data_IF_761435993265
#
_entry.id   IF_761435993265
#
_cell.length_a   1.000
_cell.length_b   1.000
_cell.length_c   1.000
_cell.angle_alpha   90.00
_cell.angle_beta   90.00
_cell.angle_gamma   90.00
#
_symmetry.space_group_name_H-M   'P 1'
#
loop_
_entity.id
_entity.type
_entity.pdbx_description
1 polymer ?
#
# COMPACT_ATOMS: atom_id res chain seq x y z
N UNK A 1 -43.26 4.30 24.31
CA UNK A 1 -44.45 3.83 23.35
C UNK A 1 -44.76 4.01 21.42
N UNK A 2 -44.27 4.85 21.22
CA UNK A 2 -44.37 4.99 19.83
C UNK A 2 -42.84 4.06 18.74
N UNK A 3 -41.59 4.09 19.70
CA UNK A 3 -40.54 3.09 19.33
C UNK A 3 -40.58 1.70 19.00
N UNK A 4 -41.66 1.31 20.04
CA UNK A 4 -42.16 0.23 20.31
C UNK A 4 -42.71 -0.31 19.08
N UNK A 5 -43.75 0.79 18.21
CA UNK A 5 -44.42 0.58 17.23
C UNK A 5 -43.85 0.06 16.09
N UNK A 6 -42.53 0.79 15.78
CA UNK A 6 -41.37 0.65 14.55
C UNK A 6 -41.13 -0.37 14.37
N UNK A 7 -40.40 -0.80 15.54
CA UNK A 7 -40.00 -2.43 15.35
C UNK A 7 -40.87 -3.53 15.50
N UNK A 8 -41.95 -3.45 15.81
CA UNK A 8 -42.86 -4.43 15.46
C UNK A 8 -43.56 -4.32 13.56
N UNK A 9 -43.41 -3.20 12.78
CA UNK A 9 -43.63 -3.43 11.71
C UNK A 9 -42.14 -3.71 10.68
N UNK A 10 -41.08 -3.55 11.14
CA UNK A 10 -39.67 -4.21 10.62
C UNK A 10 -40.00 -5.62 11.11
N UNK A 11 -40.45 -6.51 12.21
CA UNK A 11 -40.13 -7.80 12.09
C UNK A 11 -40.99 -8.57 11.32
N UNK A 12 -42.26 -8.12 11.23
CA UNK A 12 -43.67 -8.49 9.92
C UNK A 12 -43.22 -8.15 8.39
N UNK A 13 -42.47 -7.72 8.03
CA UNK A 13 -42.01 -7.57 6.58
C UNK A 13 -40.42 -8.90 6.32
N UNK A 14 -40.18 -9.12 7.49
CA UNK A 14 -38.87 -9.99 7.11
C UNK A 14 -39.45 -11.77 7.51
N UNK A 15 -40.90 -11.85 7.03
CA UNK A 15 -41.32 -13.23 7.06
C UNK A 15 -41.33 -13.63 5.96
N UNK A 16 -41.40 -13.31 4.62
CA UNK A 16 -41.49 -13.78 3.09
C UNK A 16 -40.36 -14.09 2.55
N UNK A 17 -39.36 -13.90 2.88
CA UNK A 17 -38.43 -14.92 1.65
C UNK A 17 -37.75 -15.86 2.79
N UNK A 18 -37.82 -17.14 2.77
CA UNK A 18 -37.55 -18.49 2.78
C UNK A 18 -36.12 -18.50 1.75
N UNK A 19 -35.09 -18.02 2.38
CA UNK A 19 -33.71 -18.28 1.64
C UNK A 19 -32.92 -18.87 2.38
N UNK A 20 -32.80 -20.55 1.74
CA UNK A 20 -32.43 -21.68 2.42
C UNK A 20 -30.59 -21.78 2.35
N UNK A 21 -30.08 -22.15 2.88
CA UNK A 21 -28.50 -21.93 3.44
C UNK A 21 -27.99 -22.30 1.80
N UNK A 22 -28.16 -22.82 1.22
CA UNK A 22 -27.93 -23.21 -0.46
C UNK A 22 -27.85 -22.24 -1.28
N UNK A 23 -27.88 -20.98 -1.11
CA UNK A 23 -27.96 -19.90 -2.09
C UNK A 23 -27.22 -18.45 -1.55
N UNK A 24 -26.61 -18.83 -0.49
CA UNK A 24 -25.73 -18.14 -0.24
C UNK A 24 -24.18 -18.72 -1.10
N UNK A 25 -24.13 -20.00 -1.40
CA UNK A 25 -22.85 -20.25 -1.76
C UNK A 25 -22.23 -20.03 -2.94
N UNK A 26 -23.03 -18.87 -3.71
CA UNK A 26 -22.77 -18.47 -5.39
C UNK A 26 -22.81 -16.87 -5.14
N UNK A 27 -22.04 -15.86 -4.73
CA UNK A 27 -22.00 -14.84 -5.41
C UNK A 27 -20.38 -14.18 -4.91
N UNK A 28 -19.21 -15.00 -6.00
CA UNK A 28 -18.70 -13.63 -6.98
C UNK A 28 -17.17 -13.53 -5.91
N UNK A 29 -16.30 -14.33 -5.68
CA UNK A 29 -15.09 -14.71 -6.49
C UNK A 29 -15.08 -14.89 -8.28
N UNK A 30 -14.31 -13.84 -8.99
CA UNK A 30 -14.26 -13.87 -10.74
C UNK A 30 -15.43 -13.20 -11.57
N UNK A 31 -14.64 -12.45 -12.32
CA UNK A 31 -15.11 -11.92 -13.42
C UNK A 31 -16.24 -10.50 -13.22
N UNK A 32 -15.82 -9.48 -13.62
CA UNK A 32 -16.54 -8.16 -14.58
C UNK A 32 -17.27 -7.21 -13.17
N UNK A 33 -15.70 -6.29 -12.74
CA UNK A 33 -15.90 -5.07 -12.26
C UNK A 33 -15.29 -4.34 -13.76
N UNK A 34 -15.88 -4.20 -15.19
CA UNK A 34 -15.59 -3.26 -15.48
C UNK A 34 -16.22 -2.14 -15.27
N UNK A 35 -16.44 -1.25 -14.57
CA UNK A 35 -17.03 -0.01 -14.58
C UNK A 35 -16.23 1.01 -13.66
N UNK A 36 -15.30 1.97 -14.95
CA UNK A 36 -14.60 2.87 -14.24
C UNK A 36 -15.94 3.92 -13.55
N UNK A 37 -15.50 3.57 -12.32
CA UNK A 37 -16.08 4.42 -10.84
C UNK A 37 -14.57 5.74 -11.19
N UNK A 38 -14.69 6.68 -11.98
CA UNK A 38 -13.86 8.43 -11.77
C UNK A 38 -13.03 7.36 -10.04
N UNK A 39 -11.90 7.34 -10.34
CA UNK A 39 -10.80 7.14 -8.98
C UNK A 39 -10.75 8.49 -8.59
N UNK A 40 -11.57 9.37 -8.03
CA UNK A 40 -11.27 10.12 -6.96
C UNK A 40 -10.68 9.74 -5.70
N UNK A 41 -9.56 10.03 -6.05
CA UNK A 41 -8.41 9.99 -5.05
C UNK A 41 -8.92 10.20 -3.64
N UNK A 42 -9.69 9.68 -2.81
CA UNK A 42 -10.16 10.32 -2.11
C UNK A 42 -8.93 10.43 -0.80
N UNK A 43 -8.22 10.68 -0.59
CA UNK A 43 -6.94 11.00 0.39
C UNK A 43 -8.34 11.88 0.98
N UNK A 44 -9.08 11.65 1.87
CA UNK A 44 -10.11 11.93 3.23
C UNK A 44 -9.19 11.78 4.74
N UNK A 45 -8.96 12.93 4.36
CA UNK A 45 -8.59 13.26 6.50
C UNK A 45 -9.86 13.91 6.98
N UNK A 46 -10.60 13.35 7.77
CA UNK A 46 -11.63 13.78 8.31
C UNK A 46 -12.77 14.05 7.29
N UNK A 47 -13.26 13.37 6.26
CA UNK A 47 -14.67 13.95 5.56
C UNK A 47 -13.91 14.56 4.34
N UNK A 48 -12.75 15.41 4.75
CA UNK A 48 -12.27 16.98 3.18
C UNK A 48 -11.93 15.63 1.95
N UNK A 49 -12.00 16.16 0.65
CA UNK A 49 -11.14 15.30 -0.16
C UNK A 49 -10.45 16.12 -0.04
N UNK A 50 -9.43 15.13 -1.41
CA UNK A 50 -8.54 16.07 -1.68
C UNK A 50 -8.28 16.99 -2.47
N UNK A 51 -9.57 17.45 -3.57
CA UNK A 51 -9.90 17.98 -4.07
C UNK A 51 -10.39 19.78 -3.26
N UNK A 52 -11.37 19.32 -1.94
CA UNK A 52 -11.13 20.02 -1.54
C UNK A 52 -10.34 20.71 -0.73
N UNK A 53 -9.56 20.13 -0.44
CA UNK A 53 -7.77 20.48 0.64
C UNK A 53 -7.24 21.68 -0.43
N UNK A 54 -7.30 20.87 -1.35
CA UNK A 54 -6.34 21.90 -2.73
C UNK A 54 -6.92 23.18 -3.06
N UNK A 55 -8.20 22.83 -3.04
CA UNK A 55 -8.87 24.45 -3.25
C UNK A 55 -8.97 25.45 -1.65
N UNK A 56 -8.91 24.87 -0.70
CA UNK A 56 -9.02 25.59 0.31
C UNK A 56 -7.44 26.12 1.04
N UNK A 57 -6.28 25.29 -0.22
CA UNK A 57 -4.75 25.71 -0.07
C UNK A 57 -4.88 26.81 -0.99
N UNK A 58 -5.82 27.05 -1.84
CA UNK A 58 -5.54 28.09 -2.74
C UNK A 58 -4.82 27.15 -4.21
N UNK A 59 -4.64 26.40 -4.47
CA UNK A 59 -4.15 25.54 -5.35
C UNK A 59 -5.39 25.03 -6.33
N UNK A 60 -5.94 25.84 -6.92
CA UNK A 60 -7.09 25.74 -8.16
C UNK A 60 -6.57 25.39 -9.60
N UNK A 61 -7.23 24.32 -10.28
CA UNK A 61 -6.82 24.61 -11.75
C UNK A 61 -7.39 23.26 -12.39
N UNK A 62 -7.01 23.02 -13.49
CA UNK A 62 -7.36 21.59 -14.61
C UNK A 62 -5.37 20.99 -14.28
N UNK A 63 -5.50 20.25 -13.34
CA UNK A 63 -3.94 19.77 -13.67
C UNK A 63 -3.83 18.50 -14.54
N UNK A 64 -4.57 18.60 -15.73
CA UNK A 64 -4.45 18.19 -16.91
C UNK A 64 -3.73 18.68 -17.70
N UNK A 65 -3.86 19.84 -17.65
CA UNK A 65 -3.06 21.28 -18.69
C UNK A 65 -1.51 20.78 -18.16
N UNK A 66 -1.33 20.13 -16.79
CA UNK A 66 0.07 20.84 -16.65
C UNK A 66 1.38 19.04 -17.09
N UNK A 67 0.26 18.23 -18.18
CA UNK A 67 1.70 17.34 -18.60
C UNK A 67 2.31 18.17 -19.50
N UNK A 68 3.53 16.89 -19.46
CA UNK A 68 4.85 17.44 -20.05
C UNK A 68 4.97 16.71 -21.12
N UNK A 69 5.57 17.33 -22.76
CA UNK A 69 5.98 16.05 -23.77
C UNK A 69 7.82 16.87 -23.35
N UNK A 70 8.40 17.45 -23.36
CA UNK A 70 9.74 17.99 -23.87
C UNK A 70 10.09 17.84 -22.34
N UNK A 71 9.99 17.09 -21.81
CA UNK A 71 11.39 16.99 -20.55
C UNK A 71 12.15 15.38 -21.04
N UNK A 72 13.20 16.00 -21.30
CA UNK A 72 14.32 14.65 -21.83
C UNK A 72 14.79 13.51 -20.69
N UNK A 73 14.53 13.76 -19.52
CA UNK A 73 14.72 12.67 -18.64
C UNK A 73 14.64 13.08 -17.18
N UNK A 74 14.20 12.12 -16.55
CA UNK A 74 13.90 12.71 -15.01
C UNK A 74 14.95 12.06 -13.79
N UNK A 75 15.97 12.98 -13.00
CA UNK A 75 16.50 11.81 -12.23
C UNK A 75 16.56 11.97 -11.12
N UNK A 76 15.73 11.66 -9.84
CA UNK A 76 15.39 11.52 -8.44
C UNK A 76 16.40 11.37 -7.40
N UNK A 77 17.23 12.36 -6.71
CA UNK A 77 18.03 11.73 -5.48
C UNK A 77 17.24 11.88 -4.58
N UNK A 78 17.40 10.65 -3.65
CA UNK A 78 16.58 9.68 -2.89
C UNK A 78 17.56 9.66 -1.53
N UNK A 79 17.17 9.38 -0.41
CA UNK A 79 17.64 8.70 1.09
C UNK A 79 16.98 6.95 0.55
N UNK A 80 18.28 5.47 0.54
CA UNK A 80 17.32 4.83 0.81
C UNK A 80 16.35 3.90 1.33
N UNK A 81 16.10 4.89 2.56
CA UNK A 81 15.14 4.18 3.51
C UNK A 81 15.21 2.94 3.92
N UNK A 82 16.12 2.20 3.70
CA UNK A 82 16.54 1.05 3.81
C UNK A 82 18.24 0.77 4.54
N UNK A 83 18.88 -0.04 4.71
CA UNK A 83 19.66 -0.38 5.84
C UNK A 83 21.59 -0.91 4.97
N UNK A 84 20.89 -1.01 3.53
CA UNK A 84 22.02 -1.54 2.27
C UNK A 84 23.15 -1.63 1.75
N UNK A 85 22.79 0.48 2.04
CA UNK A 85 24.46 1.19 1.39
C UNK A 85 25.18 1.33 2.15
N UNK A 86 24.40 1.73 3.76
CA UNK A 86 24.76 1.91 5.37
C UNK A 86 25.78 0.36 5.68
N UNK A 87 25.13 -0.91 5.68
CA UNK A 87 25.69 -2.22 5.82
C UNK A 87 26.84 -2.30 4.89
N UNK A 88 26.56 -1.96 3.53
CA UNK A 88 27.69 -2.80 2.59
C UNK A 88 28.76 -1.39 2.71
N UNK A 89 28.99 -0.37 3.33
CA UNK A 89 29.70 0.87 3.26
C UNK A 89 29.47 1.49 1.90
N UNK A 90 28.56 1.30 1.37
CA UNK A 90 28.55 1.86 -0.21
C UNK A 90 28.24 3.27 0.01
N UNK A 91 28.77 4.27 -0.49
CA UNK A 91 28.47 5.76 -0.73
C UNK A 91 27.11 6.01 -1.67
N UNK A 92 27.20 5.64 -2.17
CA UNK A 92 25.83 5.55 -3.58
C UNK A 92 25.02 4.34 -4.05
N UNK A 93 23.56 4.78 -4.01
CA UNK A 93 22.96 3.31 -4.63
C UNK A 93 22.70 4.06 -6.20
N UNK A 94 23.03 3.06 -7.58
CA UNK A 94 22.08 3.39 -8.69
C UNK A 94 20.87 2.38 -9.04
N UNK A 95 20.07 2.57 -8.29
CA UNK A 95 18.50 2.17 -8.23
C UNK A 95 18.74 1.52 -10.16
N UNK A 96 18.29 0.08 -9.37
CA UNK A 96 18.02 -0.35 -10.89
C UNK A 96 16.75 -0.65 -10.73
N UNK A 97 15.72 -0.62 -9.83
CA UNK A 97 14.16 -0.75 -10.30
C UNK A 97 13.33 -0.13 -9.23
N UNK A 98 12.09 0.06 -9.07
CA UNK A 98 11.34 0.52 -8.14
C UNK A 98 10.29 -0.90 -8.21
N UNK A 99 10.22 -1.64 -6.65
CA UNK A 99 9.19 -2.64 -6.46
C UNK A 99 7.95 -2.46 -7.29
N UNK A 100 6.63 -3.34 -7.38
CA UNK A 100 5.73 -3.62 -7.37
C UNK A 100 4.75 -3.32 -6.19
N UNK A 101 3.96 -2.64 -6.08
CA UNK A 101 3.00 -2.48 -4.69
C UNK A 101 1.59 -2.81 -5.13
N UNK A 102 0.49 -2.65 -4.27
CA UNK A 102 -0.59 -3.32 -4.25
C UNK A 102 -1.08 -3.00 -2.76
N UNK A 103 -1.78 -2.00 -2.38
CA UNK A 103 -2.48 -1.27 -1.85
C UNK A 103 -4.36 -1.64 -1.62
N UNK A 104 -4.29 -2.55 -0.62
CA UNK A 104 -5.91 -2.88 -0.09
C UNK A 104 -6.50 -1.87 1.07
N UNK A 105 -7.92 -2.12 1.02
CA UNK A 105 -8.55 -2.19 2.38
C UNK A 105 -9.23 -3.60 2.43
N UNK A 106 -8.79 -4.06 3.36
CA UNK A 106 -9.67 -5.29 3.71
C UNK A 106 -11.01 -4.93 5.30
N UNK A 107 -11.52 -5.27 4.67
CA UNK A 107 -12.75 -5.24 5.66
C UNK A 107 -13.53 -6.36 6.10
N UNK A 108 -13.65 -6.87 7.33
CA UNK A 108 -14.65 -8.30 8.11
C UNK A 108 -15.78 -7.69 8.50
N UNK A 109 -16.92 -8.40 8.03
CA UNK A 109 -18.34 -8.14 9.11
C UNK A 109 -18.45 -9.39 9.76
N UNK A 110 -19.19 -9.36 10.45
CA UNK A 110 -19.63 -10.44 11.69
C UNK A 110 -21.11 -9.47 12.35
N UNK A 111 -21.76 -10.19 13.84
CA UNK A 111 -22.58 -9.69 14.02
C UNK A 111 -22.35 -9.33 15.54
N UNK A 112 -23.19 -7.60 15.62
CA UNK A 112 -22.69 -6.75 17.05
C UNK A 112 -23.21 -7.29 17.74
N UNK A 113 -22.86 -7.72 19.54
CA UNK A 113 -23.47 -8.25 20.33
C UNK A 113 -22.68 -7.20 21.54
N UNK A 114 -23.50 -7.66 22.65
CA UNK A 114 -22.80 -6.97 23.94
C UNK A 114 -22.08 -7.98 25.20
N UNK A 115 -20.45 -7.17 24.93
CA UNK A 115 -19.79 -8.09 25.14
C UNK A 115 -19.05 -8.75 26.65
N UNK A 116 -20.71 -8.73 27.09
CA UNK A 116 -20.37 -9.56 28.53
C UNK A 116 -21.81 -10.20 28.74
N UNK A 117 -22.95 -10.32 27.79
CA UNK A 117 -24.01 -11.00 27.86
C UNK A 117 -24.26 -11.97 26.56
N UNK A 118 -23.27 -11.80 25.44
CA UNK A 118 -23.24 -12.21 24.16
C UNK A 118 -22.59 -13.92 24.72
N UNK A 119 -22.73 -15.17 24.76
CA UNK A 119 -21.96 -16.20 24.54
C UNK A 119 -20.86 -16.11 24.16
N UNK A 120 -20.12 -17.34 24.17
CA UNK A 120 -18.25 -17.21 23.22
C UNK A 120 -18.56 -17.89 22.30
N UNK A 121 -19.88 -19.01 22.01
CA UNK A 121 -20.32 -20.18 21.16
C UNK A 121 -21.15 -18.88 20.34
N UNK A 122 -21.03 -19.39 19.02
CA UNK A 122 -21.67 -18.71 17.79
C UNK A 122 -21.30 -16.98 17.61
N UNK A 123 -20.22 -16.97 18.10
CA UNK A 123 -19.96 -15.26 18.35
C UNK A 123 -19.28 -15.22 16.45
N UNK A 124 -19.93 -13.92 16.17
CA UNK A 124 -19.55 -13.75 14.47
C UNK A 124 -18.30 -12.53 14.58
N UNK A 125 -17.86 -12.62 15.29
CA UNK A 125 -16.55 -11.39 16.03
C UNK A 125 -15.66 -10.78 14.67
N UNK A 126 -16.04 -9.95 13.90
CA UNK A 126 -15.08 -9.74 12.98
C UNK A 126 -13.61 -9.18 13.13
N UNK A 127 -13.34 -8.89 14.73
CA UNK A 127 -11.97 -8.59 15.18
C UNK A 127 -10.73 -9.81 15.41
N UNK A 128 -11.96 -10.84 16.27
CA UNK A 128 -11.27 -12.09 15.69
C UNK A 128 -10.77 -12.74 14.45
N UNK A 129 -11.79 -12.70 13.66
CA UNK A 129 -11.30 -13.17 12.48
C UNK A 129 -10.03 -12.07 11.73
N UNK A 130 -10.46 -10.75 11.80
CA UNK A 130 -9.45 -10.04 11.10
C UNK A 130 -8.09 -10.32 11.84
N UNK A 131 -7.84 -10.37 13.24
CA UNK A 131 -6.30 -10.88 13.73
C UNK A 131 -5.92 -12.39 13.30
N UNK A 132 -6.87 -13.40 12.52
CA UNK A 132 -6.69 -14.40 12.14
C UNK A 132 -5.92 -14.76 10.82
N UNK A 133 -7.04 -13.60 10.24
CA UNK A 133 -6.07 -13.44 8.83
C UNK A 133 -4.99 -13.11 8.44
N UNK A 134 -4.56 -11.82 9.28
CA UNK A 134 -3.44 -11.10 9.40
C UNK A 134 -2.01 -12.45 9.88
N UNK A 135 -2.58 -13.13 11.11
CA UNK A 135 -1.12 -13.74 11.39
C UNK A 135 -1.13 -14.81 10.52
N UNK A 136 -2.27 -15.16 9.54
CA UNK A 136 -1.71 -16.49 8.76
C UNK A 136 -1.43 -16.03 7.63
N UNK A 137 -1.66 -14.79 6.97
CA UNK A 137 -1.07 -14.35 5.59
C UNK A 137 0.33 -13.46 5.93
N UNK A 138 0.58 -13.33 7.34
CA UNK A 138 1.84 -12.42 7.37
C UNK A 138 2.85 -13.73 7.46
N UNK A 139 2.61 -14.63 8.22
CA UNK A 139 3.50 -15.87 8.65
C UNK A 139 3.79 -16.81 6.93
N UNK A 140 2.72 -16.78 6.11
CA UNK A 140 2.68 -17.55 4.90
C UNK A 140 3.57 -16.63 4.32
N UNK A 141 3.70 -14.89 4.09
CA UNK A 141 4.37 -14.40 3.08
C UNK A 141 5.78 -14.30 3.76
N UNK A 142 6.06 -14.25 4.82
CA UNK A 142 7.49 -14.63 5.53
C UNK A 142 8.58 -16.14 4.87
N UNK A 143 7.09 -16.70 4.88
CA UNK A 143 7.79 -17.89 4.08
C UNK A 143 8.17 -18.45 2.91
N UNK A 144 7.81 -17.90 2.17
CA UNK A 144 8.40 -17.08 1.29
C UNK A 144 9.96 -17.05 1.04
N UNK A 145 10.56 -16.22 1.53
CA UNK A 145 11.68 -15.58 1.59
C UNK A 145 12.37 -15.41 0.60
N UNK A 146 11.47 -14.62 -0.17
CA UNK A 146 11.84 -14.17 -1.40
C UNK A 146 12.17 -12.34 -1.75
N UNK A 147 11.50 -11.57 -0.34
CA UNK A 147 11.61 -10.57 -0.01
C UNK A 147 10.46 -9.71 -0.41
N UNK A 148 9.41 -10.32 -0.39
CA UNK A 148 8.07 -9.90 -0.57
C UNK A 148 7.60 -9.44 1.01
N UNK A 149 6.75 -8.59 0.65
CA UNK A 149 6.37 -7.78 1.77
C UNK A 149 4.95 -7.91 2.36
N UNK A 150 4.44 -7.99 3.05
CA UNK A 150 3.16 -7.86 3.37
C UNK A 150 2.90 -7.18 4.61
N UNK A 151 2.17 -5.82 4.56
CA UNK A 151 2.03 -5.05 6.27
C UNK A 151 0.36 -4.63 6.24
N UNK A 152 0.18 -4.17 7.09
CA UNK A 152 -1.12 -4.39 7.96
C UNK A 152 -0.90 -2.81 8.61
N UNK A 153 -0.77 -1.78 8.15
CA UNK A 153 -0.52 -0.25 8.69
C UNK A 153 -1.45 0.23 9.45
N UNK A 154 -2.83 0.24 9.12
CA UNK A 154 -3.86 0.96 10.41
C UNK A 154 -4.68 -0.53 10.21
N UNK A 155 -5.26 -0.29 11.42
CA UNK A 155 -6.23 -1.51 12.27
C UNK A 155 -7.82 -0.61 12.88
N UNK A 156 -8.87 -0.74 12.51
CA UNK A 156 -9.83 -0.10 13.24
C UNK A 156 -10.87 -1.09 13.43
N UNK A 157 -11.68 -1.15 14.82
CA UNK A 157 -12.94 -1.95 14.89
C UNK A 157 -14.20 -0.86 14.57
N UNK A 158 -15.29 -1.32 14.58
CA UNK A 158 -16.41 -0.50 13.91
C UNK A 158 -17.95 -1.14 15.33
N UNK A 159 -18.15 -0.53 16.44
CA UNK A 159 -18.13 0.72 16.93
C UNK A 159 -16.91 1.62 17.34
N UNK A 160 -16.28 0.39 17.95
CA UNK A 160 -14.74 1.08 18.34
C UNK A 160 -15.05 1.02 20.12
N UNK A 161 -16.10 0.29 20.52
CA UNK A 161 -16.54 0.50 21.86
C UNK A 161 -15.96 -0.74 22.23
N UNK A 162 -15.64 -0.82 23.83
CA UNK A 162 -14.73 -1.86 24.20
C UNK A 162 -16.24 -2.84 25.05
N UNK A 163 -16.85 -2.37 25.15
CA UNK A 163 -18.06 -3.29 25.62
C UNK A 163 -18.90 -4.05 24.45
N UNK A 164 -19.00 -3.67 23.41
CA UNK A 164 -19.47 -4.74 22.03
C UNK A 164 -18.44 -4.94 21.16
N UNK A 165 -19.57 -6.45 20.97
CA UNK A 165 -18.64 -7.26 19.89
C UNK A 165 -19.17 -6.25 18.41
N UNK A 166 -17.73 -6.05 17.63
CA UNK A 166 -17.87 -5.08 16.32
C UNK A 166 -19.06 -5.61 15.57
N UNK A 167 -19.38 -4.79 14.65
CA UNK A 167 -20.34 -5.46 13.59
C UNK A 167 -18.98 -5.03 12.36
N UNK A 168 -17.54 -4.64 12.79
CA UNK A 168 -16.67 -4.77 11.21
C UNK A 168 -15.73 -4.44 11.80
N UNK A 169 -14.87 -4.98 10.85
CA UNK A 169 -13.41 -4.58 11.60
C UNK A 169 -12.20 -4.48 10.06
N UNK A 170 -11.92 -3.30 10.47
CA UNK A 170 -10.95 -3.05 9.10
C UNK A 170 -9.12 -2.99 9.20
N UNK A 171 -8.59 -3.03 8.10
CA UNK A 171 -7.28 -3.03 7.98
C UNK A 171 -6.76 -2.68 6.72
N UNK A 172 -5.98 -1.43 6.41
CA UNK A 172 -5.14 -1.52 5.53
C UNK A 172 -4.18 -2.42 5.14
N UNK A 173 -3.94 -2.62 3.98
CA UNK A 173 -2.97 -3.51 3.24
C UNK A 173 -2.32 -3.08 2.37
N UNK A 174 -0.97 -3.34 2.40
CA UNK A 174 0.30 -3.03 1.41
C UNK A 174 1.15 -4.32 1.27
N UNK A 175 0.89 -4.68 0.01
CA UNK A 175 1.98 -5.85 -0.91
C UNK A 175 2.79 -5.26 -1.31
N UNK A 176 4.22 -5.39 -1.22
CA UNK A 176 5.55 -4.99 -2.14
C UNK A 176 6.36 -6.51 -2.73
N UNK A 177 6.63 -6.75 -3.97
CA UNK A 177 7.70 -7.64 -4.58
C UNK A 177 8.41 -6.67 -5.78
N UNK A 178 9.65 -7.67 -5.86
CA UNK A 178 10.23 -6.85 -7.30
C UNK A 178 9.14 -7.28 -8.26
N UNK A 179 8.55 -8.16 -8.84
CA UNK A 179 7.88 -7.67 -9.71
C UNK A 179 6.13 -8.32 -9.50
N UNK A 180 4.99 -7.59 -9.74
CA UNK A 180 3.46 -8.27 -9.82
C UNK A 180 3.34 -9.49 -9.87
N UNK A 181 3.56 -10.32 -10.36
CA UNK A 181 3.71 -11.73 -10.42
C UNK A 181 3.45 -12.22 -8.87
N UNK A 182 4.89 -11.47 -8.58
CA UNK A 182 5.07 -12.00 -6.71
C UNK A 182 3.76 -10.87 -5.71
N UNK A 183 3.58 -9.88 -6.44
CA UNK A 183 2.45 -9.39 -5.41
C UNK A 183 0.80 -10.11 -5.34
N UNK A 184 0.82 -10.57 -6.62
CA UNK A 184 -0.27 -11.06 -7.19
C UNK A 184 -0.30 -13.02 -6.09
N UNK A 185 0.41 -13.34 -6.08
CA UNK A 185 1.10 -14.32 -4.95
C UNK A 185 0.92 -14.12 -3.81
N UNK A 186 1.28 -13.34 -3.04
CA UNK A 186 1.23 -12.47 -1.62
C UNK A 186 -0.28 -12.64 -1.35
N UNK A 187 -1.18 -11.63 -2.49
CA UNK A 187 -2.59 -11.30 -2.42
C UNK A 187 -3.50 -12.76 -2.57
N UNK A 188 -3.00 -13.67 -3.36
CA UNK A 188 -3.73 -15.11 -3.13
C UNK A 188 -3.44 -15.59 -2.07
N UNK A 189 -1.94 -15.86 -1.10
CA UNK A 189 -2.19 -16.45 0.17
C UNK A 189 -3.69 -15.24 1.38
N UNK A 190 -3.15 -14.00 0.93
CA UNK A 190 -3.96 -13.10 1.61
C UNK A 190 -5.64 -13.84 1.56
N UNK A 191 -6.24 -13.61 0.12
CA UNK A 191 -7.59 -14.04 0.25
C UNK A 191 -7.90 -15.71 0.33
N UNK A 192 -6.71 -16.72 0.65
CA UNK A 192 -7.05 -17.94 1.06
C UNK A 192 -7.44 -17.78 2.62
N UNK A 193 -6.13 -17.00 3.43
CA UNK A 193 -6.50 -16.56 4.42
C UNK A 193 -7.92 -16.27 4.80
N UNK A 194 -8.19 -15.21 4.38
CA UNK A 194 -9.20 -14.46 4.11
C UNK A 194 -10.62 -15.91 4.60
N UNK A 195 -10.32 -16.44 3.15
CA UNK A 195 -12.01 -17.19 3.10
C UNK A 195 -12.20 -18.52 4.14
N UNK A 196 -10.82 -18.86 4.38
CA UNK A 196 -10.89 -19.80 5.63
C UNK A 196 -10.94 -19.16 6.76
N UNK A 197 -10.39 -18.49 7.16
CA UNK A 197 -10.67 -17.82 8.69
C UNK A 197 -11.99 -16.99 8.92
N UNK A 198 -12.94 -16.73 7.53
CA UNK A 198 -14.04 -16.25 7.74
C UNK A 198 -15.28 -17.23 7.71
N UNK A 199 -14.81 -18.72 6.89
CA UNK A 199 -15.62 -19.78 6.95
C UNK A 199 -15.64 -20.32 8.55
N UNK A 200 -14.46 -20.77 9.08
CA UNK A 200 -14.37 -20.73 10.39
C UNK A 200 -15.29 -19.78 11.79
N UNK A 201 -15.45 -18.53 10.96
CA UNK A 201 -15.60 -17.14 12.27
C UNK A 201 -17.27 -17.05 11.74
N UNK A 202 -18.17 -17.67 10.80
CA UNK A 202 -19.36 -17.31 10.24
C UNK A 202 -19.61 -15.95 9.99
N UNK A 203 -17.71 -15.19 9.45
CA UNK A 203 -18.13 -14.21 9.60
C UNK A 203 -17.59 -13.40 7.79
N UNK A 204 -17.80 -12.28 7.32
CA UNK A 204 -17.68 -12.30 5.86
C UNK A 204 -16.31 -11.15 5.70
N UNK A 205 -15.50 -11.53 4.76
CA UNK A 205 -14.43 -10.12 4.40
C UNK A 205 -14.59 -9.87 2.88
N UNK A 206 -14.40 -8.41 2.85
CA UNK A 206 -14.53 -7.88 1.68
C UNK A 206 -12.96 -6.91 1.19
N UNK A 207 -12.50 -6.96 0.06
CA UNK A 207 -11.02 -6.28 -0.28
C UNK A 207 -11.32 -5.47 -1.02
N UNK A 208 -11.30 -4.08 -1.14
CA UNK A 208 -11.27 -3.17 -1.68
C UNK A 208 -9.88 -2.69 -2.23
N UNK A 209 -9.76 -2.68 -3.70
CA UNK A 209 -8.10 -1.61 -4.72
C UNK A 209 -7.92 -0.48 -3.85
N UNK A 210 -7.24 0.21 -3.66
CA UNK A 210 -6.45 1.31 -2.91
C UNK A 210 -5.71 1.76 -4.31
N UNK A 211 -4.64 1.24 -4.44
CA UNK A 211 -3.97 1.67 -5.56
C UNK A 211 -2.95 0.30 -5.95
N UNK A 212 -2.39 0.65 -7.32
CA UNK A 212 -2.10 -0.54 -7.95
C UNK A 212 -0.75 -0.17 -8.62
N UNK A 213 0.64 -0.48 -8.24
CA UNK A 213 1.71 -0.35 -9.54
C UNK A 213 2.75 -1.21 -9.65
N UNK A 214 2.73 -1.31 -11.14
CA UNK A 214 3.81 -2.17 -11.41
C UNK A 214 5.21 -1.97 -10.99
N UNK A 215 6.42 -3.06 -11.08
CA UNK A 215 7.35 -2.98 -11.23
C UNK A 215 7.92 -2.36 -12.35
N UNK A 216 8.85 -1.28 -11.78
CA UNK A 216 9.82 -0.23 -13.50
C UNK A 216 11.29 -0.86 -12.85
N UNK A 217 12.06 -0.27 -14.44
CA UNK A 217 13.19 -0.87 -14.41
C UNK A 217 13.79 0.12 -14.98
N UNK A 218 14.85 1.09 -14.12
CA UNK A 218 14.96 2.27 -14.56
C UNK A 218 16.34 2.15 -15.68
N UNK A 219 16.12 3.24 -16.44
CA UNK A 219 16.97 3.87 -17.64
C UNK A 219 18.58 3.22 -17.59
N UNK A 220 18.84 1.93 -18.13
CA UNK A 220 20.40 1.85 -18.03
C UNK A 220 21.12 2.79 -18.69
N UNK A 221 21.09 3.68 -19.37
CA UNK A 221 22.11 4.68 -19.89
C UNK A 221 22.42 6.19 -18.60
N UNK A 222 21.02 5.94 -18.05
CA UNK A 222 21.32 7.07 -16.81
C UNK A 222 21.71 5.95 -15.70
N UNK A 223 21.83 5.09 -14.94
CA UNK A 223 22.49 4.46 -14.26
C UNK A 223 23.75 4.05 -14.66
N UNK A 224 23.94 4.04 -16.10
CA UNK A 224 25.53 4.18 -16.20
C UNK A 224 26.34 5.30 -15.88
N UNK A 225 25.72 6.23 -16.26
CA UNK A 225 26.09 7.69 -16.13
C UNK A 225 26.49 7.66 -14.78
N UNK A 226 25.22 7.60 -13.31
CA UNK A 226 25.47 7.49 -12.51
C UNK A 226 26.28 7.03 -11.98
N UNK A 227 26.49 5.67 -12.09
CA UNK A 227 27.73 4.78 -11.60
C UNK A 227 28.98 5.15 -11.88
N UNK A 228 29.34 5.69 -13.24
CA UNK A 228 30.42 6.17 -13.78
C UNK A 228 30.91 7.66 -12.80
N UNK A 229 29.87 8.44 -12.80
CA UNK A 229 30.63 10.19 -12.26
C UNK A 229 30.74 9.16 -10.57
N UNK A 230 29.85 8.45 -9.96
CA UNK A 230 30.24 8.10 -8.60
C UNK A 230 31.77 7.47 -8.91
N UNK A 231 32.14 6.83 -9.56
CA UNK A 231 33.88 5.90 -9.80
C UNK A 231 34.57 7.63 -9.76
N UNK A 232 34.25 8.24 -10.36
CA UNK A 232 34.93 9.75 -11.05
C UNK A 232 35.53 10.82 -9.94
N UNK A 233 34.07 10.55 -9.13
CA UNK A 233 34.19 11.25 -7.87
C UNK A 233 34.79 10.29 -6.71
N UNK A 234 35.21 9.45 -6.67
CA UNK A 234 36.10 8.51 -6.23
C UNK A 234 35.13 8.12 -4.97
N UNK A 235 33.76 7.67 -5.41
CA UNK A 235 32.47 7.62 -4.13
C UNK A 235 32.31 6.02 -5.00
N UNK A 236 32.03 5.27 -3.82
CA UNK A 236 31.61 3.60 -3.68
C UNK A 236 30.47 3.33 -4.14
N UNK A 237 29.90 2.46 -5.20
CA UNK A 237 28.52 2.58 -5.59
C UNK A 237 28.12 0.92 -6.08
N UNK A 238 26.83 0.74 -5.47
CA UNK A 238 26.56 -0.56 -5.86
C UNK A 238 24.54 -0.61 -6.61
N UNK A 239 24.71 -1.29 -7.37
CA UNK A 239 23.22 -1.19 -8.15
C UNK A 239 22.13 -2.17 -6.79
N UNK A 240 20.92 -1.55 -6.72
CA UNK A 240 19.86 -2.03 -5.68
C UNK A 240 18.69 -1.69 -6.03
N UNK A 241 17.78 -2.05 -6.17
CA UNK A 241 16.32 -2.17 -6.49
C UNK A 241 15.73 -1.01 -5.18
N UNK A 242 14.80 -0.09 -5.37
CA UNK A 242 13.88 0.25 -4.26
C UNK A 242 12.83 -0.08 -3.86
N UNK A 243 12.84 -0.61 -2.69
CA UNK A 243 11.49 -1.07 -2.02
C UNK A 243 10.29 -0.03 -1.65
N UNK A 244 10.54 0.96 -1.82
CA UNK A 244 9.71 2.22 -1.60
C UNK A 244 9.26 2.64 -3.30
N UNK A 245 7.67 3.24 -3.19
CA UNK A 245 7.02 3.97 -3.76
C UNK A 245 7.82 5.67 -4.23
N UNK A 246 8.17 5.61 -5.37
CA UNK A 246 8.56 7.33 -5.71
C UNK A 246 8.20 7.63 -6.76
N UNK A 247 8.05 9.25 -6.80
CA UNK A 247 7.26 9.98 -8.18
C UNK A 247 8.46 9.23 -9.80
N UNK A 248 9.65 8.72 -9.25
CA UNK A 248 10.53 7.87 -10.36
C UNK A 248 9.34 6.94 -10.68
N UNK A 249 8.87 6.63 -10.39
CA UNK A 249 7.80 5.34 -11.00
C UNK A 249 6.69 5.99 -11.95
N UNK A 250 6.00 6.80 -11.39
CA UNK A 250 5.34 7.81 -12.61
C UNK A 250 5.70 8.12 -13.39
N UNK A 251 7.02 9.05 -13.39
CA UNK A 251 7.62 9.56 -14.96
C UNK A 251 8.18 8.38 -15.80
N UNK A 252 8.71 7.10 -15.14
CA UNK A 252 9.15 5.90 -15.99
C UNK A 252 8.36 5.36 -17.08
N UNK A 253 6.88 6.06 -17.03
CA UNK A 253 6.22 5.60 -18.23
C UNK A 253 6.39 6.35 -19.23
N UNK A 254 6.67 7.58 -19.25
CA UNK A 254 6.48 8.34 -19.79
C UNK A 254 8.24 9.18 -20.53
N UNK A 255 9.18 9.01 -19.99
CA UNK A 255 10.37 9.72 -20.09
C UNK A 255 11.33 8.99 -19.26
N UNK A 256 12.75 8.74 -19.74
CA UNK A 256 14.11 7.94 -19.05
C UNK A 256 13.95 8.41 -18.21
N UNK A 257 14.13 7.61 -16.88
CA UNK A 257 14.42 7.94 -15.39
C UNK A 257 15.41 7.20 -14.78
N UNK A 258 15.78 7.70 -14.31
CA UNK A 258 16.66 7.06 -13.04
C UNK A 258 16.80 7.72 -12.01
N UNK A 259 17.69 6.89 -10.68
CA UNK A 259 17.51 7.02 -9.41
C UNK A 259 18.68 7.21 -8.45
N UNK A 260 19.05 8.00 -7.64
CA UNK A 260 20.53 8.06 -7.03
C UNK A 260 20.07 7.82 -5.43
N UNK A 261 21.05 6.99 -4.66
CA UNK A 261 20.14 6.44 -3.54
C UNK A 261 21.43 7.23 -2.92
N UNK A 262 21.10 7.32 -1.60
CA UNK A 262 22.48 7.42 -0.31
C UNK A 262 22.28 6.86 0.83
N UNK A 263 22.84 6.64 1.47
CA UNK A 263 22.72 6.07 3.34
C UNK A 263 22.25 6.64 3.93
N UNK A 264 21.10 6.29 4.61
CA UNK A 264 20.77 6.79 6.00
C UNK A 264 20.33 6.22 7.34
N UNK A 265 20.86 6.45 8.37
CA UNK A 265 21.28 6.19 9.72
C UNK A 265 20.05 4.91 10.08
N UNK A 266 20.95 3.81 10.06
CA UNK A 266 19.89 2.52 10.53
C UNK A 266 19.01 2.45 9.69
N UNK A 267 19.41 2.32 8.58
CA UNK A 267 17.83 2.17 7.34
C UNK A 267 16.54 3.02 7.83
N UNK A 268 17.05 3.97 8.93
CA UNK A 268 15.59 4.63 9.47
C UNK A 268 14.73 5.30 8.63
N UNK A 269 13.61 5.21 8.23
CA UNK A 269 12.75 6.10 7.63
C UNK A 269 11.38 6.41 8.12
N UNK A 270 10.75 7.46 7.92
CA UNK A 270 9.13 7.75 8.53
C UNK A 270 9.06 7.74 9.88
N UNK A 271 9.96 8.16 10.68
CA UNK A 271 10.05 8.33 11.56
C UNK A 271 11.28 9.85 11.93
N UNK A 272 10.92 10.20 13.40
CA UNK A 272 11.61 11.67 13.70
C UNK A 272 13.53 11.26 13.73
N UNK A 273 13.71 10.27 13.58
CA UNK A 273 15.50 10.11 13.41
C UNK A 273 16.03 9.54 12.28
N UNK A 274 14.86 9.90 11.49
CA UNK A 274 15.33 9.95 9.98
C UNK A 274 16.57 10.63 9.32
N UNK A 275 17.94 10.21 9.30
CA UNK A 275 18.72 11.24 9.26
C UNK A 275 19.78 10.78 8.27
N UNK A 276 20.50 11.55 7.31
CA UNK A 276 21.83 11.63 6.52
C UNK A 276 22.56 12.56 6.62
N UNK A 277 23.90 12.35 7.35
CA UNK A 277 24.84 13.19 7.33
C UNK A 277 24.74 14.09 6.37
N UNK A 278 25.52 15.01 6.54
CA UNK A 278 26.03 16.11 5.23
C UNK A 278 27.15 15.77 4.61
N UNK A 279 27.59 15.03 4.65
CA UNK A 279 28.87 14.10 3.96
C UNK A 279 28.13 13.00 2.48
N UNK A 280 27.06 12.46 3.29
CA UNK A 280 26.40 11.66 2.55
C UNK A 280 25.23 12.37 1.18
N UNK A 281 25.19 13.30 1.77
CA UNK A 281 24.17 14.64 1.48
C UNK A 281 25.08 15.08 0.03
N UNK A 282 26.51 15.68 0.63
CA UNK A 282 27.43 15.71 -0.47
C UNK A 282 27.74 15.06 -1.82
N UNK A 283 27.92 13.77 -1.01
CA UNK A 283 28.25 12.78 -2.63
C UNK A 283 27.07 12.59 -3.10
N UNK A 284 25.73 12.51 -2.50
CA UNK A 284 24.58 12.11 -3.81
C UNK A 284 24.32 13.25 -4.54
N UNK A 285 24.16 14.72 -4.03
CA UNK A 285 24.19 15.73 -4.56
C UNK A 285 25.51 15.90 -5.80
N UNK A 286 26.80 15.73 -5.42
CA UNK A 286 27.43 15.98 -6.57
C UNK A 286 27.61 14.84 -7.78
N UNK A 287 27.03 13.31 -7.33
CA UNK A 287 26.56 12.53 -8.59
C UNK A 287 25.53 13.14 -9.52
N UNK A 288 24.27 14.00 -8.42
CA UNK A 288 23.35 14.28 -9.30
C UNK A 288 24.13 15.31 -10.24
N UNK A 289 24.38 16.45 -9.82
CA UNK A 289 24.91 17.24 -10.61
C UNK A 289 25.93 16.82 -12.13
N UNK A 290 26.79 16.02 -11.73
CA UNK A 290 27.33 15.42 -12.88
C UNK A 290 26.29 15.12 -13.89
N UNK A 291 25.87 14.05 -13.00
CA UNK A 291 24.36 13.50 -13.94
C UNK A 291 23.77 14.18 -14.81
N UNK A 292 22.81 15.15 -14.44
CA UNK A 292 22.17 16.29 -14.87
C UNK A 292 22.80 17.54 -15.60
N UNK A 293 24.05 17.44 -15.37
CA UNK A 293 25.29 18.43 -16.39
C UNK A 293 25.74 17.16 -17.94
N UNK A 294 25.53 15.73 -17.69
CA UNK A 294 26.26 15.62 -19.42
C UNK A 294 24.62 15.07 -19.32
N UNK A 295 23.36 15.39 -19.16
CA UNK A 295 21.93 14.74 -19.62
C UNK A 295 21.53 16.41 -20.40
N UNK A 296 22.25 17.36 -19.89
CA UNK A 296 21.96 18.91 -20.43
C UNK A 296 22.87 19.57 -21.53
N UNK A 297 23.73 18.47 -22.20
CA UNK A 297 24.34 18.63 -23.56
C UNK A 297 23.92 18.11 -24.58
#
# INVERSE_FOLDING_TARGET
KAAHRQLKAVQRHNLKYNVTHADFVRIRLDEKIRTMVPVEFTGRCHGVTMREAMTQYGASGDYRSCARGDLAAFVELHIEQGPVLERSGCDIGVVSSIVALHGLELTVRGFAGHAGTTPMAGRRDPMVALAGIIARSTKEVEALGGGEVLTFGQVSTLPGSPNVIPFAARATVDARADCMEKVEHILALLREACREVCAMNGTLCELTDLYRKENVVLDERIRAMIARHAQEAGFSAMSLPSGAGHDSQIMADHMPTAMIFIPNTDGRSHCKEEHASPERLHKGACVLAQTLYELAK
#
